data_IF_470304617153
#
_entry.id   IF_470304617153
#
_cell.length_a   1.000
_cell.length_b   1.000
_cell.length_c   1.000
_cell.angle_alpha   90.00
_cell.angle_beta   90.00
_cell.angle_gamma   90.00
#
_symmetry.space_group_name_H-M   'P 1'
#
loop_
_entity.id
_entity.type
_entity.pdbx_description
1 polymer ?
#
# COMPACT_ATOMS: atom_id res chain seq x y z
N UNK A 1 -0.44 25.47 29.60
CA UNK A 1 -0.76 23.59 29.08
C UNK A 1 -1.52 23.37 30.09
N UNK A 2 -2.87 22.79 30.17
CA UNK A 2 -3.40 21.99 30.93
C UNK A 2 -3.29 20.38 30.81
N UNK A 3 -2.46 20.26 31.94
CA UNK A 3 -2.53 18.60 31.81
C UNK A 3 -3.49 17.97 32.64
N UNK A 4 -4.40 17.10 31.58
CA UNK A 4 -5.70 16.83 32.26
C UNK A 4 -4.87 15.02 32.64
N UNK A 5 -5.34 14.64 33.79
CA UNK A 5 -5.38 13.39 34.05
C UNK A 5 -6.84 12.80 33.95
N UNK A 6 -6.59 11.05 33.31
CA UNK A 6 -7.16 10.46 32.33
C UNK A 6 -7.28 9.37 33.52
N UNK A 7 -8.63 9.18 33.84
CA UNK A 7 -8.75 7.22 34.24
C UNK A 7 -8.55 6.07 33.42
N UNK A 8 -8.08 5.43 33.30
CA UNK A 8 -8.05 4.48 32.40
C UNK A 8 -8.11 2.78 33.29
N UNK A 9 -8.90 2.07 32.59
CA UNK A 9 -9.70 0.85 33.37
C UNK A 9 -8.86 -0.05 33.99
N UNK A 10 -7.12 0.06 34.03
CA UNK A 10 -6.25 -0.46 34.41
C UNK A 10 -4.90 -0.10 33.24
N UNK A 11 -3.85 -0.73 33.89
CA UNK A 11 -2.41 -0.95 33.37
C UNK A 11 -2.69 -1.39 31.95
N UNK A 12 -2.91 -2.71 31.81
CA UNK A 12 -3.00 -3.46 30.60
C UNK A 12 -3.91 -2.64 29.67
N UNK A 13 -4.62 -1.93 30.12
CA UNK A 13 -5.25 -0.87 29.07
C UNK A 13 -4.54 0.23 28.32
N UNK A 14 -3.19 0.45 28.82
CA UNK A 14 -2.23 1.15 28.35
C UNK A 14 -1.28 0.72 27.37
N UNK A 15 -1.13 -0.98 27.81
CA UNK A 15 -0.15 -1.63 26.69
C UNK A 15 -0.34 -0.99 25.17
N UNK A 16 -1.16 -1.13 24.30
CA UNK A 16 -1.37 -0.40 23.20
C UNK A 16 -0.35 0.90 23.33
N UNK A 17 -0.47 1.91 23.77
CA UNK A 17 0.16 2.90 23.84
C UNK A 17 1.63 2.97 24.27
N UNK A 18 2.00 1.97 25.09
CA UNK A 18 3.37 1.94 25.69
C UNK A 18 4.21 1.21 24.58
N UNK A 19 3.54 0.43 23.84
CA UNK A 19 4.41 -0.38 22.16
C UNK A 19 4.12 0.53 21.70
N UNK A 20 2.76 1.56 21.46
CA UNK A 20 3.54 2.71 20.06
C UNK A 20 4.42 3.58 20.59
N UNK A 21 4.70 4.15 21.76
CA UNK A 21 5.90 5.13 22.14
C UNK A 21 7.09 3.96 21.57
N UNK A 22 7.29 2.81 21.24
CA UNK A 22 8.43 2.36 20.97
C UNK A 22 8.78 1.56 19.96
N UNK A 23 7.58 1.88 19.41
CA UNK A 23 7.51 1.11 17.36
C UNK A 23 7.63 2.08 16.74
N UNK A 24 7.03 3.74 17.43
CA UNK A 24 7.24 5.05 16.40
C UNK A 24 7.73 5.79 16.71
N UNK A 25 9.04 5.49 16.11
CA UNK A 25 10.11 6.66 16.88
C UNK A 25 10.00 7.98 15.37
N UNK A 26 10.32 8.86 16.56
CA UNK A 26 10.78 10.04 16.11
C UNK A 26 12.13 10.26 15.26
N UNK A 27 11.85 10.70 13.76
CA UNK A 27 13.14 10.60 13.24
C UNK A 27 13.51 11.72 12.38
N UNK A 28 14.61 11.86 12.31
CA UNK A 28 15.55 13.11 11.50
C UNK A 28 15.40 12.66 10.18
N UNK A 29 14.65 13.33 8.98
CA UNK A 29 14.57 12.99 7.65
C UNK A 29 15.31 13.68 6.83
N UNK A 30 16.18 13.76 5.81
CA UNK A 30 16.72 14.79 4.79
C UNK A 30 15.44 14.18 3.70
N UNK A 31 15.40 16.12 3.12
CA UNK A 31 15.19 15.66 1.42
C UNK A 31 16.05 15.59 0.55
N UNK A 32 15.18 15.36 -0.70
CA UNK A 32 16.09 15.55 -1.68
C UNK A 32 17.08 16.65 -2.04
N UNK A 33 16.79 17.80 -1.49
CA UNK A 33 17.61 19.13 -1.53
C UNK A 33 18.22 19.04 -0.34
N UNK A 34 18.60 18.38 0.08
CA UNK A 34 19.20 18.42 1.78
C UNK A 34 18.92 19.09 2.96
N UNK A 35 17.53 19.65 3.19
CA UNK A 35 16.94 20.15 3.88
C UNK A 35 16.72 19.01 5.17
N UNK A 36 17.08 18.51 6.45
CA UNK A 36 16.45 18.43 7.71
C UNK A 36 15.41 18.32 7.98
N UNK A 37 14.53 17.44 8.41
CA UNK A 37 13.42 17.60 9.25
C UNK A 37 12.86 16.57 10.39
N UNK A 38 12.63 17.14 11.85
CA UNK A 38 11.65 15.62 12.36
C UNK A 38 10.23 15.36 11.14
N UNK A 39 10.50 14.00 11.27
CA UNK A 39 9.62 13.08 10.86
C UNK A 39 8.74 12.39 11.97
N UNK A 40 7.56 12.80 12.48
CA UNK A 40 7.28 13.57 13.83
C UNK A 40 5.71 12.16 13.96
N UNK A 41 5.43 10.69 13.97
CA UNK A 41 4.37 10.26 13.66
C UNK A 41 2.91 10.65 14.17
N UNK A 42 2.02 10.08 13.76
CA UNK A 42 0.60 11.14 13.95
C UNK A 42 -0.05 9.59 14.29
N UNK A 43 0.43 8.34 13.96
CA UNK A 43 -0.73 7.27 14.23
C UNK A 43 -0.31 6.83 16.10
N UNK A 44 0.34 7.09 16.81
CA UNK A 44 0.02 7.34 18.87
C UNK A 44 -0.78 8.15 18.92
N UNK A 45 -1.47 9.60 18.36
CA UNK A 45 -2.17 10.38 19.00
C UNK A 45 -3.46 9.15 18.96
N UNK A 46 -4.16 8.82 17.28
CA UNK A 46 -5.13 7.54 17.42
C UNK A 46 -5.18 6.65 18.54
N UNK A 47 -3.90 6.17 18.80
CA UNK A 47 -3.78 5.08 19.37
C UNK A 47 -4.41 5.45 21.74
N UNK A 48 -3.37 7.00 21.50
CA UNK A 48 -3.66 7.62 22.78
C UNK A 48 -5.51 7.51 23.36
N UNK A 49 -5.87 8.36 21.80
CA UNK A 49 -7.92 8.62 22.01
C UNK A 49 -7.79 7.79 21.87
N UNK A 50 -7.98 5.80 22.00
CA UNK A 50 -8.65 5.30 21.68
C UNK A 50 -8.39 4.41 22.90
N UNK A 51 -7.10 4.62 23.43
CA UNK A 51 -6.86 3.81 25.02
C UNK A 51 -7.44 4.34 25.92
N UNK A 52 -7.37 5.73 25.69
CA UNK A 52 -8.51 6.65 26.95
C UNK A 52 -9.72 6.30 26.73
N UNK A 53 -10.08 6.27 25.69
CA UNK A 53 -11.70 6.13 25.55
C UNK A 53 -12.08 4.46 25.37
N UNK A 54 -11.22 3.79 26.44
CA UNK A 54 -11.52 2.38 26.36
C UNK A 54 -11.55 1.54 24.98
N UNK A 55 -11.13 1.81 23.71
CA UNK A 55 -11.56 1.56 22.78
C UNK A 55 -10.28 0.30 22.29
N UNK A 56 -10.14 -0.63 21.22
CA UNK A 56 -9.14 -0.97 20.42
C UNK A 56 -8.57 0.39 19.87
N UNK A 57 -7.43 -0.04 20.04
CA UNK A 57 -6.18 0.88 19.34
C UNK A 57 -6.17 1.10 18.32
N UNK A 58 -6.67 0.78 17.03
CA UNK A 58 -7.18 1.01 15.54
C UNK A 58 -8.35 1.37 15.35
N UNK A 59 -9.49 1.38 15.91
CA UNK A 59 -10.75 2.10 16.50
C UNK A 59 -10.70 3.73 15.05
N UNK A 60 -12.02 3.60 14.06
CA UNK A 60 -11.99 5.19 13.84
C UNK A 60 -10.69 5.24 12.81
N UNK A 61 -9.88 3.80 12.46
CA UNK A 61 -8.82 3.91 11.41
C UNK A 61 -9.01 4.44 10.04
N UNK A 62 -10.13 4.04 9.67
CA UNK A 62 -11.05 4.96 8.28
C UNK A 62 -11.07 6.26 8.14
N UNK A 63 -11.73 6.39 9.13
CA UNK A 63 -12.01 7.89 9.37
C UNK A 63 -11.21 8.86 9.89
N UNK A 64 -9.48 8.41 10.44
CA UNK A 64 -8.31 8.81 10.47
C UNK A 64 -7.46 9.16 9.48
N UNK A 65 -7.30 8.16 8.14
CA UNK A 65 -7.12 7.71 6.86
C UNK A 65 -7.71 8.49 6.08
N UNK A 66 -9.06 9.44 5.99
CA UNK A 66 -9.77 9.72 5.35
C UNK A 66 -9.45 11.44 5.05
N UNK A 67 -8.84 12.09 5.80
CA UNK A 67 -8.18 13.46 5.47
C UNK A 67 -6.74 13.17 4.88
N UNK A 68 -6.15 13.83 3.91
CA UNK A 68 -5.48 13.74 2.58
C UNK A 68 -4.11 13.99 3.35
N UNK A 69 -4.24 14.44 4.31
CA UNK A 69 -2.34 15.09 4.85
C UNK A 69 -2.36 14.01 5.90
N UNK A 70 -3.08 13.45 7.03
CA UNK A 70 -3.13 12.23 7.47
C UNK A 70 -3.07 10.91 6.61
N UNK A 71 -3.74 10.83 5.64
CA UNK A 71 -3.63 10.04 4.82
C UNK A 71 -2.04 9.26 4.42
N UNK A 72 -1.33 10.64 3.59
CA UNK A 72 -0.45 10.74 3.11
C UNK A 72 0.95 10.84 4.26
N UNK A 73 0.85 11.02 5.45
CA UNK A 73 1.69 10.42 6.65
C UNK A 73 1.89 8.81 6.82
N UNK A 74 0.38 8.68 7.06
CA UNK A 74 -0.12 7.24 7.67
C UNK A 74 0.80 5.57 6.57
N UNK A 75 0.43 6.74 5.25
CA UNK A 75 0.73 5.10 4.21
C UNK A 75 2.14 5.39 3.68
N UNK A 76 3.08 6.56 4.29
CA UNK A 76 4.58 7.04 4.31
C UNK A 76 5.08 5.34 4.76
N UNK A 77 6.13 5.66 4.55
CA UNK A 77 7.43 4.52 4.75
C UNK A 77 7.64 4.63 6.29
N UNK A 78 7.51 5.97 7.11
CA UNK A 78 8.21 6.25 8.07
C UNK A 78 6.77 5.30 9.40
N UNK A 79 5.76 5.92 9.35
CA UNK A 79 4.65 4.96 10.03
C UNK A 79 4.44 3.26 9.78
N UNK A 80 4.46 3.28 8.27
CA UNK A 80 4.49 1.79 7.93
C UNK A 80 4.71 0.54 9.48
N UNK A 81 6.52 0.47 9.29
CA UNK A 81 6.76 0.06 10.59
C UNK A 81 6.58 -0.40 12.20
N UNK A 82 5.89 1.06 12.18
CA UNK A 82 5.59 1.07 13.59
C UNK A 82 3.65 0.15 13.82
N UNK A 83 3.15 0.88 12.20
CA UNK A 83 1.71 -0.46 12.30
C UNK A 83 1.88 -1.65 12.10
N UNK A 84 2.74 -1.93 10.92
CA UNK A 84 3.29 -3.80 11.26
C UNK A 84 3.76 -4.25 12.37
N UNK A 85 4.86 -3.73 13.08
CA UNK A 85 4.83 -3.91 14.79
C UNK A 85 4.03 -4.48 15.52
N UNK A 86 2.87 -3.00 15.82
CA UNK A 86 1.25 -3.23 16.32
C UNK A 86 0.69 -4.49 15.91
N UNK A 87 0.42 -4.66 14.63
CA UNK A 87 -0.31 -5.30 14.68
C UNK A 87 0.33 -6.99 14.76
N UNK A 88 1.80 -7.07 14.43
CA UNK A 88 2.26 -8.49 14.44
C UNK A 88 2.33 -8.66 16.10
N UNK A 89 2.29 -7.52 16.97
CA UNK A 89 2.27 -7.89 18.48
C UNK A 89 1.13 -8.30 19.58
N UNK A 90 1.35 -9.69 20.04
CA UNK A 90 0.18 -10.79 19.96
C UNK A 90 -0.31 -10.09 21.50
N UNK A 91 0.65 -9.33 22.39
CA UNK A 91 -0.20 -8.61 23.40
C UNK A 91 -1.74 -7.26 23.13
N UNK A 92 -1.42 -6.94 22.12
CA UNK A 92 -2.31 -5.85 22.07
C UNK A 92 -3.14 -6.13 20.39
N UNK A 93 -2.52 -7.47 19.58
CA UNK A 93 -3.50 -7.57 18.88
C UNK A 93 -3.62 -9.05 18.18
N UNK A 94 -4.15 -10.05 19.63
CA UNK A 94 -3.97 -10.97 19.52
C UNK A 94 -4.48 -12.58 18.18
N UNK A 95 -3.66 -13.92 18.10
CA UNK A 95 -3.89 -14.05 17.32
C UNK A 95 -4.96 -14.78 16.85
N UNK A 96 -5.91 -15.07 18.11
CA UNK A 96 -6.57 -15.90 18.47
C UNK A 96 -8.37 -14.99 17.34
N UNK A 97 -8.27 -13.61 17.66
CA UNK A 97 -9.54 -13.13 17.49
C UNK A 97 -9.94 -12.19 15.91
N UNK A 98 -11.06 -12.61 15.51
CA UNK A 98 -11.56 -12.46 14.30
C UNK A 98 -10.52 -11.01 13.90
N UNK A 99 -10.11 -10.36 14.23
CA UNK A 99 -9.47 -8.73 13.84
C UNK A 99 -8.50 -9.19 13.14
N UNK A 100 -6.97 -10.02 13.81
CA UNK A 100 -6.21 -10.38 13.37
C UNK A 100 -5.61 -11.58 12.72
N UNK A 101 -6.94 -12.27 12.34
CA UNK A 101 -7.16 -13.49 11.10
C UNK A 101 -7.38 -12.13 10.13
N UNK A 102 -8.49 -11.36 9.82
CA UNK A 102 -8.92 -10.33 8.99
C UNK A 102 -7.73 -9.77 8.30
N UNK A 103 -7.23 -9.20 9.21
CA UNK A 103 -5.65 -8.36 8.96
C UNK A 103 -4.60 -9.11 8.29
N UNK A 104 -4.20 -10.57 8.36
CA UNK A 104 -3.45 -11.12 8.18
C UNK A 104 -3.94 -11.76 6.47
N UNK A 105 -5.55 -12.34 6.63
CA UNK A 105 -6.14 -12.58 5.12
C UNK A 105 -5.68 -11.35 4.52
N UNK A 106 -6.06 -10.16 4.52
CA UNK A 106 -5.37 -8.82 3.68
C UNK A 106 -3.98 -8.93 3.25
N UNK A 107 -3.17 -9.21 4.51
CA UNK A 107 -1.68 -9.30 4.07
C UNK A 107 -1.59 -10.33 2.81
N UNK A 108 -2.03 -11.34 3.20
CA UNK A 108 -1.92 -12.57 2.65
C UNK A 108 -2.22 -12.33 0.92
N UNK A 109 -3.54 -11.80 0.62
CA UNK A 109 -4.24 -11.67 -0.77
C UNK A 109 -3.58 -10.86 -1.62
N UNK A 110 -2.89 -9.12 -0.22
CA UNK A 110 -2.19 -8.31 -1.19
C UNK A 110 -0.82 -8.79 -1.79
N UNK A 111 0.04 -9.69 -1.05
CA UNK A 111 1.16 -10.65 -0.97
C UNK A 111 1.14 -10.93 -2.39
N UNK A 112 -0.02 -12.44 -2.22
CA UNK A 112 -0.26 -12.98 -3.93
C UNK A 112 -0.76 -12.04 -4.71
N UNK A 113 -1.50 -10.87 -4.74
CA UNK A 113 -1.82 -9.74 -5.89
C UNK A 113 -0.45 -9.10 -6.48
N UNK A 114 0.31 -8.55 -6.15
CA UNK A 114 1.69 -8.25 -6.35
C UNK A 114 2.67 -9.47 -6.61
N UNK A 115 2.47 -10.52 -6.35
CA UNK A 115 2.77 -11.72 -6.94
C UNK A 115 2.42 -11.63 -8.51
N UNK A 116 1.22 -11.73 -8.78
CA UNK A 116 0.49 -11.51 -10.09
C UNK A 116 0.72 -10.23 -10.77
N UNK A 117 0.64 -9.56 -10.14
CA UNK A 117 0.92 -7.86 -10.64
C UNK A 117 3.09 -7.91 -11.48
N UNK A 118 3.57 -8.45 -10.75
CA UNK A 118 5.33 -8.96 -10.91
C UNK A 118 5.25 -9.35 -12.27
N UNK A 119 4.68 -10.56 -12.42
CA UNK A 119 4.42 -11.66 -13.34
C UNK A 119 3.98 -10.54 -14.29
N UNK A 120 2.98 -10.05 -14.48
CA UNK A 120 2.65 -9.30 -15.23
C UNK A 120 2.84 -8.19 -15.67
N UNK A 121 3.79 -7.30 -15.61
CA UNK A 121 4.94 -6.15 -15.18
C UNK A 121 6.15 -7.24 -16.22
N UNK A 122 6.37 -7.98 -15.75
CA UNK A 122 7.20 -8.65 -16.65
C UNK A 122 7.13 -9.70 -18.18
N UNK A 123 5.83 -9.56 -18.50
CA UNK A 123 4.89 -10.21 -19.44
C UNK A 123 4.86 -9.06 -20.56
N UNK A 124 4.32 -8.08 -19.78
CA UNK A 124 3.94 -7.04 -20.87
C UNK A 124 4.66 -5.61 -20.56
N UNK A 125 6.02 -5.73 -20.08
CA UNK A 125 7.17 -4.62 -19.98
C UNK A 125 6.67 -3.64 -19.53
N UNK A 126 5.64 -3.54 -18.70
CA UNK A 126 5.13 -2.26 -17.84
C UNK A 126 6.02 -2.05 -16.33
N UNK A 127 5.84 -0.98 -15.91
CA UNK A 127 6.15 -0.51 -14.50
C UNK A 127 5.66 -1.30 -13.31
N UNK A 128 6.26 -2.39 -12.90
CA UNK A 128 5.59 -2.89 -11.54
C UNK A 128 5.29 -2.07 -10.61
N UNK A 129 5.96 -0.72 -10.36
CA UNK A 129 5.95 0.36 -9.33
C UNK A 129 4.27 0.85 -9.56
N UNK A 130 4.43 1.34 -10.70
CA UNK A 130 2.74 1.71 -11.13
C UNK A 130 1.61 0.88 -11.05
N UNK A 131 1.74 -0.34 -11.60
CA UNK A 131 0.95 -1.41 -11.45
C UNK A 131 0.23 -1.69 -9.83
N UNK A 132 1.47 -1.57 -9.01
CA UNK A 132 1.39 -1.92 -7.67
C UNK A 132 0.43 -0.50 -7.06
N UNK A 133 0.96 0.90 -7.28
CA UNK A 133 0.66 1.49 -7.01
C UNK A 133 -0.95 2.46 -7.47
N UNK A 134 -1.44 1.91 -8.61
CA UNK A 134 -2.67 1.87 -9.48
C UNK A 134 -3.17 0.82 -8.46
N UNK A 135 -3.34 -0.12 -7.97
CA UNK A 135 -4.54 -1.58 -7.74
C UNK A 135 -4.35 -1.23 -5.79
N UNK A 136 -3.41 -0.64 -5.46
CA UNK A 136 -3.52 -0.36 -3.78
C UNK A 136 -4.27 1.15 -4.21
N UNK A 137 -4.16 2.27 -4.70
CA UNK A 137 -5.40 3.10 -4.45
C UNK A 137 -6.49 2.88 -5.32
N UNK A 138 -6.71 1.70 -5.89
CA UNK A 138 -8.24 0.80 -6.08
C UNK A 138 -8.57 0.30 -5.12
N UNK A 139 -7.76 -0.32 -4.27
CA UNK A 139 -8.43 -0.72 -2.54
C UNK A 139 -8.79 -0.23 -1.75
N UNK A 140 -7.55 1.32 -1.56
CA UNK A 140 -8.19 2.05 -0.55
C UNK A 140 -8.95 2.92 -0.96
N UNK A 141 -9.48 3.02 -2.22
CA UNK A 141 -10.52 3.82 -2.47
C UNK A 141 -11.73 2.65 -2.08
N UNK A 142 -11.62 1.87 -2.53
CA UNK A 142 -13.02 0.87 -2.34
C UNK A 142 -13.24 0.44 -0.96
N UNK A 143 -12.16 0.24 0.07
CA UNK A 143 -12.76 0.16 1.48
C UNK A 143 -13.30 1.30 1.95
N UNK A 144 -12.48 2.33 1.83
CA UNK A 144 -13.09 3.94 2.12
C UNK A 144 -14.58 4.34 2.14
N UNK A 145 -14.72 3.87 0.92
CA UNK A 145 -15.89 4.09 0.41
C UNK A 145 -17.44 3.15 1.11
N UNK A 146 -17.25 1.90 1.65
CA UNK A 146 -17.91 1.53 1.90
C UNK A 146 -18.70 2.06 3.27
N UNK A 147 -20.58 1.73 3.32
CA UNK A 147 -20.96 2.58 4.17
C UNK A 147 -22.19 1.58 5.06
N UNK A 148 -22.06 0.02 4.39
CA UNK A 148 -23.08 -0.34 4.67
C UNK A 148 -22.24 -1.80 4.49
N UNK A 149 -22.39 -2.69 5.54
CA UNK A 149 -22.22 -4.33 5.37
C UNK A 149 -22.22 -4.73 4.00
N UNK A 150 -23.15 -4.75 3.50
CA UNK A 150 -22.80 -5.37 2.28
C UNK A 150 -22.33 -4.99 1.25
N UNK A 151 -21.26 -3.48 1.11
CA UNK A 151 -20.32 -2.83 0.49
C UNK A 151 -19.44 -3.62 0.94
N UNK A 152 -18.82 -3.39 2.20
CA UNK A 152 -17.20 -3.72 2.84
C UNK A 152 -17.30 -5.20 2.41
N UNK A 153 -18.09 -6.35 2.90
CA UNK A 153 -18.41 -7.48 2.64
C UNK A 153 -18.01 -8.08 1.27
N UNK A 154 -18.44 -7.36 -0.11
CA UNK A 154 -18.25 -7.30 -1.55
C UNK A 154 -16.82 -7.01 -1.56
N UNK A 155 -16.61 -5.83 -1.32
CA UNK A 155 -14.92 -4.98 -1.23
C UNK A 155 -13.94 -6.07 -0.98
N UNK A 156 -14.19 -6.56 0.33
CA UNK A 156 -13.27 -7.78 0.61
C UNK A 156 -13.58 -8.95 0.05
N UNK A 157 -14.40 -9.27 -0.14
CA UNK A 157 -14.50 -10.63 -1.00
C UNK A 157 -14.12 -10.78 -2.08
N UNK A 158 -14.56 -9.58 -2.79
CA UNK A 158 -13.84 -9.15 -4.48
C UNK A 158 -11.94 -9.32 -4.12
N UNK A 159 -11.48 -8.52 -2.94
CA UNK A 159 -10.24 -8.63 -3.15
C UNK A 159 -9.52 -9.71 -2.46
N UNK A 160 -9.95 -10.73 -1.65
CA UNK A 160 -9.56 -11.80 -1.22
C UNK A 160 -9.61 -12.86 -2.43
N UNK A 161 -10.71 -12.80 -2.68
CA UNK A 161 -10.47 -13.98 -4.76
C UNK A 161 -9.58 -13.23 -5.72
N UNK A 162 -9.47 -12.32 -5.35
CA UNK A 162 -7.65 -12.04 -6.32
C UNK A 162 -6.85 -12.38 -6.31
N UNK A 163 -6.90 -12.82 -4.81
CA UNK A 163 -5.44 -13.50 -4.59
C UNK A 163 -5.03 -14.62 -4.98
N UNK A 164 -5.93 -15.36 -6.02
CA UNK A 164 -5.88 -16.90 -6.45
C UNK A 164 -6.33 -17.63 -5.41
N UNK A 165 -7.30 -18.04 -5.31
CA UNK A 165 -7.26 -19.68 -4.23
C UNK A 165 -7.94 -19.28 -3.08
N UNK A 166 -8.13 -20.19 -2.15
CA UNK A 166 -7.97 -20.09 -0.57
C UNK A 166 -7.14 -19.40 0.06
N UNK A 167 -7.57 -18.56 0.77
CA UNK A 167 -6.28 -18.11 1.75
C UNK A 167 -6.02 -18.93 2.86
N UNK A 168 -4.50 -18.96 3.16
CA UNK A 168 -3.84 -20.17 4.38
C UNK A 168 -4.59 -19.61 5.76
N UNK A 169 -4.39 -18.23 5.33
CA UNK A 169 -5.06 -17.54 6.93
C UNK A 169 -6.28 -17.45 7.03
N UNK A 170 -7.41 -17.55 6.58
CA UNK A 170 -9.26 -18.28 6.64
C UNK A 170 -9.34 -19.63 6.87
N UNK A 171 -8.46 -20.70 6.32
CA UNK A 171 -8.52 -22.24 6.71
C UNK A 171 -8.90 -22.39 7.76
N UNK A 172 -9.95 -22.87 8.07
CA UNK A 172 -10.54 -23.35 9.14
C UNK A 172 -11.21 -21.91 10.28
N UNK A 173 -11.03 -20.74 10.12
CA UNK A 173 -11.06 -19.70 10.77
C UNK A 173 -11.84 -18.66 10.58
N UNK A 174 -12.19 -19.21 8.69
CA UNK A 174 -12.88 -18.09 8.25
C UNK A 174 -14.76 -17.61 8.94
N UNK A 175 -14.80 -18.61 9.87
CA UNK A 175 -16.63 -18.20 10.33
C UNK A 175 -16.60 -17.17 11.46
N UNK A 176 -15.21 -17.03 12.01
CA UNK A 176 -14.72 -16.26 12.90
C UNK A 176 -15.02 -14.57 12.25
N UNK A 177 -14.60 -14.76 10.88
CA UNK A 177 -14.25 -13.50 9.93
C UNK A 177 -15.52 -12.84 9.94
N UNK A 178 -16.85 -13.33 9.57
CA UNK A 178 -17.99 -13.24 8.95
C UNK A 178 -19.16 -12.78 10.17
N UNK A 179 -18.67 -12.72 11.40
CA UNK A 179 -19.30 -11.70 12.34
C UNK A 179 -18.24 -10.35 12.13
N UNK A 180 -17.75 -9.94 11.25
CA UNK A 180 -17.32 -8.80 10.73
C UNK A 180 -17.83 -7.93 9.68
N UNK A 181 -18.51 -8.94 9.05
CA UNK A 181 -19.51 -8.57 7.62
C UNK A 181 -20.87 -8.67 8.65
N UNK A 182 -21.32 -8.32 9.54
CA UNK A 182 -22.59 -7.55 9.87
C UNK A 182 -23.06 -6.27 10.19
N UNK A 183 -24.46 -5.94 9.97
CA UNK A 183 -24.83 -4.49 10.15
C UNK A 183 -24.53 -3.79 11.66
N UNK A 184 -23.70 -4.32 12.39
CA UNK A 184 -23.18 -4.02 13.62
C UNK A 184 -21.78 -4.39 13.67
N UNK A 185 -20.70 -4.72 12.72
CA UNK A 185 -19.41 -4.65 12.73
C UNK A 185 -19.15 -4.36 11.50
N UNK A 186 -19.72 -3.87 10.89
CA UNK A 186 -18.79 -3.18 9.04
C UNK A 186 -18.12 -2.36 9.36
N UNK A 187 -18.22 -1.37 10.08
CA UNK A 187 -17.53 0.01 10.24
C UNK A 187 -16.22 -0.55 11.01
N UNK A 188 -16.07 -1.71 11.50
CA UNK A 188 -15.09 -2.41 12.35
C UNK A 188 -13.64 -3.32 11.24
N UNK A 189 -14.83 -4.14 10.25
CA UNK A 189 -14.00 -4.04 8.94
C UNK A 189 -13.70 -3.29 8.14
N UNK A 190 -14.04 -2.07 8.01
CA UNK A 190 -13.54 -1.11 7.21
C UNK A 190 -12.22 -0.68 7.77
N UNK A 191 -12.54 -0.10 8.93
CA UNK A 191 -11.22 0.14 9.69
C UNK A 191 -9.72 -0.78 9.60
N UNK A 192 -9.99 -2.26 9.57
CA UNK A 192 -9.16 -3.24 9.70
C UNK A 192 -8.90 -3.41 8.17
N UNK A 193 -9.74 -3.47 7.20
CA UNK A 193 -9.32 -3.11 6.07
C UNK A 193 -8.37 -2.35 5.18
N UNK A 194 -8.65 -0.89 5.95
CA UNK A 194 -7.51 0.29 5.73
C UNK A 194 -6.13 -0.39 6.44
N UNK A 195 -6.44 -0.67 7.84
CA UNK A 195 -5.25 -1.00 8.77
C UNK A 195 -4.38 -2.16 7.76
N UNK A 196 -4.61 -2.86 7.63
CA UNK A 196 -3.95 -3.91 6.55
C UNK A 196 -3.80 -3.29 5.78
N UNK A 197 -3.81 -2.72 4.67
CA UNK A 197 -2.87 -2.15 3.70
C UNK A 197 -1.89 -0.86 4.66
N UNK A 198 -2.70 -0.46 5.10
CA UNK A 198 -1.19 0.76 5.77
C UNK A 198 -0.34 -0.25 6.94
N UNK A 199 -0.24 -1.29 7.45
CA UNK A 199 0.73 -2.06 8.02
C UNK A 199 1.17 -3.12 6.59
N UNK A 200 0.21 -3.40 5.99
CA UNK A 200 1.59 -4.60 4.88
C UNK A 200 3.07 -4.34 4.89
N UNK A 201 4.04 -5.08 5.01
CA UNK A 201 5.35 -4.97 5.36
C UNK A 201 5.46 -6.13 4.21
N UNK A 202 6.21 -5.90 3.48
CA UNK A 202 7.48 -7.51 3.00
C UNK A 202 8.01 -8.04 3.58
N UNK A 203 7.97 -9.51 4.19
CA UNK A 203 8.61 -10.23 4.85
C UNK A 203 10.65 -10.04 4.78
N UNK A 204 9.94 -10.15 3.15
CA UNK A 204 11.96 -9.94 2.28
C UNK A 204 12.28 -8.56 1.91
N UNK A 205 11.57 -7.52 2.22
CA UNK A 205 11.70 -5.97 1.81
C UNK A 205 12.70 -5.10 2.96
N UNK A 206 12.61 -5.57 3.95
CA UNK A 206 13.27 -4.92 5.36
C UNK A 206 14.97 -4.85 5.32
N UNK A 207 15.65 -5.36 4.73
CA UNK A 207 16.85 -6.06 4.67
C UNK A 207 17.56 -5.52 2.98
N UNK A 208 17.79 -4.38 2.58
CA UNK A 208 18.69 -4.29 1.68
C UNK A 208 17.65 -2.83 0.37
N UNK A 209 18.41 -2.02 0.33
CA UNK A 209 17.87 -0.97 -0.67
C UNK A 209 16.56 -0.35 -0.73
N UNK A 210 16.32 0.57 0.15
CA UNK A 210 15.65 1.48 0.09
C UNK A 210 15.86 2.74 -0.71
N UNK A 211 15.97 2.56 -2.06
CA UNK A 211 16.11 3.68 -2.86
C UNK A 211 14.67 2.58 -4.06
N UNK A 212 13.55 4.28 -4.19
CA UNK A 212 12.75 4.10 -5.25
C UNK A 212 11.31 3.45 -4.93
N UNK A 213 11.07 3.78 -3.83
CA UNK A 213 9.35 3.61 -3.79
C UNK A 213 9.06 5.01 -2.71
N UNK A 214 9.47 6.58 -3.00
CA UNK A 214 8.42 7.33 -3.17
C UNK A 214 7.73 8.03 -3.90
N UNK A 215 6.26 7.12 -3.54
CA UNK A 215 5.11 7.06 -4.21
C UNK A 215 4.96 9.09 -4.45
N UNK A 216 5.12 9.61 -5.94
CA UNK A 216 4.87 10.94 -5.90
C UNK A 216 2.75 11.03 -5.90
N UNK A 217 2.90 11.63 -4.53
CA UNK A 217 2.12 12.54 -4.63
C UNK A 217 2.14 13.86 -5.05
N UNK A 218 2.11 14.19 -6.32
CA UNK A 218 2.01 15.06 -7.57
C UNK A 218 0.82 15.44 -8.30
N UNK A 219 0.02 15.30 -7.27
CA UNK A 219 -1.18 15.89 -8.43
C UNK A 219 -0.98 17.51 -8.81
N UNK A 220 -0.64 17.87 -9.94
CA UNK A 220 -0.56 19.07 -10.61
C UNK A 220 -1.61 20.42 -10.08
N UNK A 221 -0.71 21.71 -9.83
CA UNK A 221 -1.43 22.97 -9.53
C UNK A 221 -0.23 23.44 -10.59
N UNK A 222 -0.69 23.29 -11.70
CA UNK A 222 -0.37 24.32 -12.68
C UNK A 222 -0.96 25.92 -12.36
N UNK A 223 -0.52 26.82 -12.11
CA UNK A 223 -0.58 28.41 -11.83
C UNK A 223 0.13 28.80 -13.12
N UNK A 224 -0.92 29.28 -13.86
CA UNK A 224 -0.90 30.12 -15.25
C UNK A 224 0.09 31.45 -14.99
N UNK A 225 1.19 31.18 -15.37
CA UNK A 225 1.68 33.24 -15.86
C UNK A 225 0.74 33.47 -17.16
N UNK A 226 0.16 34.94 -16.79
CA UNK A 226 -0.46 35.57 -17.89
C UNK A 226 0.95 36.17 -18.76
N UNK A 227 -0.31 35.80 -20.47
CA UNK A 227 0.73 36.90 -21.83
C UNK A 227 1.00 38.31 -21.29
N UNK A 228 2.08 38.39 -21.19
CA UNK A 228 2.44 40.14 -21.96
C UNK A 228 3.47 39.59 -22.87
N UNK A 229 3.05 39.98 -24.58
CA UNK A 229 3.69 40.91 -25.20
C UNK A 229 5.51 41.13 -25.18
N UNK A 230 5.87 40.97 -26.10
CA UNK A 230 6.72 42.00 -27.35
C UNK A 230 7.97 41.68 -27.97
N UNK A 231 7.53 41.23 -29.39
CA UNK A 231 8.53 41.99 -30.10
C UNK A 231 9.76 40.99 -30.62
N UNK A 232 9.65 40.57 -31.75
CA UNK A 232 10.57 40.44 -33.44
C UNK A 232 11.83 40.82 -32.92
N UNK A 233 12.30 39.58 -34.44
CA UNK A 233 13.56 39.84 -34.86
C UNK A 233 13.62 38.41 -35.41
N UNK A 234 13.76 38.09 -37.01
CA UNK A 234 14.37 38.33 -37.91
C UNK A 234 16.17 37.47 -37.17
N UNK A 235 16.50 36.47 -38.61
CA UNK A 235 17.05 36.27 -39.96
C UNK A 235 17.67 35.39 -39.97
N UNK A 236 17.58 34.59 -41.36
CA UNK A 236 18.11 33.61 -42.09
C UNK A 236 18.88 32.57 -41.19
N UNK A 237 19.12 31.15 -41.94
CA UNK A 237 19.46 30.64 -42.91
C UNK A 237 20.52 29.72 -43.03
N UNK A 238 20.93 29.00 -44.81
CA UNK A 238 21.60 27.91 -45.40
C UNK A 238 21.46 26.81 -44.84
N UNK A 239 20.87 25.52 -45.50
CA UNK A 239 21.30 25.11 -46.47
C UNK A 239 23.00 23.86 -46.02
N UNK A 240 23.47 22.97 -45.80
CA UNK A 240 22.93 21.80 -46.81
C UNK A 240 23.82 20.60 -46.39
N UNK A 241 22.97 19.59 -47.43
CA UNK A 241 24.12 18.63 -47.66
C UNK A 241 24.67 16.76 -46.58
N UNK A 242 24.18 15.80 -47.36
CA UNK A 242 24.77 14.75 -47.62
C UNK A 242 24.10 13.76 -46.37
N UNK A 243 24.28 12.68 -46.53
CA UNK A 243 24.42 11.38 -48.16
C UNK A 243 24.66 9.92 -47.49
N UNK A 244 23.80 8.67 -48.14
CA UNK A 244 24.34 7.70 -48.65
C UNK A 244 23.65 6.79 -47.74
N UNK A 245 22.57 5.68 -47.33
CA UNK A 245 22.97 4.48 -47.81
C UNK A 245 23.63 3.96 -48.94
N UNK A 246 23.89 2.55 -49.44
CA UNK A 246 23.11 1.35 -48.65
C UNK A 246 24.09 0.07 -48.22
N UNK A 247 24.01 -1.01 -48.25
CA UNK A 247 23.60 -1.79 -49.25
C UNK A 247 23.36 -3.46 -48.01
N UNK A 248 22.38 -4.53 -48.47
CA UNK A 248 22.27 -5.87 -48.12
C UNK A 248 23.34 -6.45 -48.27
N UNK A 249 23.27 -7.92 -48.13
CA UNK A 249 23.90 -9.18 -49.15
C UNK A 249 23.09 -10.16 -47.86
N UNK A 250 22.73 -11.35 -48.64
CA UNK A 250 21.59 -12.41 -48.15
C UNK A 250 22.21 -13.63 -48.54
N UNK A 251 21.59 -15.10 -48.11
CA UNK A 251 22.27 -15.89 -48.35
C UNK A 251 23.08 -17.02 -46.78
N UNK A 252 22.35 -18.06 -46.60
CA UNK A 252 21.61 -18.91 -47.46
C UNK A 252 21.64 -20.30 -46.10
N UNK A 253 20.21 -20.93 -46.11
CA UNK A 253 19.10 -21.83 -46.85
C UNK A 253 20.50 -23.45 -46.68
N UNK A 254 19.71 -24.00 -45.84
CA UNK A 254 19.71 -25.77 -45.83
C UNK A 254 18.71 -26.46 -44.50
N UNK A 255 17.92 -26.51 -44.58
CA UNK A 255 17.12 -27.77 -45.15
C UNK A 255 17.65 -29.42 -44.55
N UNK A 256 17.27 -29.92 -43.55
CA UNK A 256 16.61 -31.28 -43.90
C UNK A 256 15.77 -31.60 -42.81
N UNK A 257 14.79 -32.80 -42.69
CA UNK A 257 13.90 -33.92 -42.59
C UNK A 257 13.99 -34.51 -41.40
N UNK A 258 13.22 -34.55 -40.29
CA UNK A 258 11.94 -35.70 -40.47
C UNK A 258 12.70 -37.21 -40.03
N UNK A 259 11.98 -37.29 -38.92
CA UNK A 259 11.75 -38.96 -38.51
C UNK A 259 10.86 -38.71 -37.52
N UNK A 260 9.85 -39.16 -37.81
CA UNK A 260 8.33 -40.00 -36.73
C UNK A 260 8.86 -41.32 -36.00
N UNK A 261 8.58 -40.69 -34.38
CA UNK A 261 8.35 -42.87 -33.73
C UNK A 261 7.59 -42.90 -32.96
N UNK A 262 6.85 -43.76 -32.69
CA UNK A 262 5.70 -44.01 -32.52
C UNK A 262 5.73 -45.22 -31.89
N UNK A 263 4.58 -45.71 -30.84
CA UNK A 263 5.25 -47.28 -29.92
C UNK A 263 5.99 -47.74 -29.43
N UNK A 264 5.38 -48.14 -27.84
CA UNK A 264 5.90 -49.45 -27.32
C UNK A 264 6.55 -49.66 -25.67
N UNK A 265 5.58 -49.70 -24.37
CA UNK A 265 5.44 -50.74 -24.14
C UNK A 265 4.42 -49.83 -22.52
#
# INVERSE_FOLDING_TARGET
>A
MSVSVVEVAGREALRPFEIAEHVFETRMRETKEGRSYWSVPIVPGLIAENVVAGRPWWRGFADFVSKEEQRRRVFSADEKGGLWAMVQNEEVFPGERAERIFVEACHEAWQRRMGQLGERSRREGTGFSDLVGREFEKLRISFSRCKNAAAIRAAVTDFWSRGGGSLTSLQGRWPLVLELFDERNWQKARDLALLALASYASPEGDRGDRKDLTMGAGGALGVVPENSLGGDGEEAGAMAKGGKAPERVAKGSEDRDFVNGKDRE
#
